data_IF_827946258889
#
_entry.id   IF_827946258889
#
_cell.length_a   1.000
_cell.length_b   1.000
_cell.length_c   1.000
_cell.angle_alpha   90.00
_cell.angle_beta   90.00
_cell.angle_gamma   90.00
#
_symmetry.space_group_name_H-M   'P 1'
#
loop_
_entity.id
_entity.type
_entity.pdbx_description
1 polymer ?
#
# COMPACT_ATOMS: atom_id res chain seq x y z
N UNK A 1 21.97 -35.88 -7.25
CA UNK A 1 20.96 -34.55 -7.30
C UNK A 1 19.64 -34.13 -7.67
N UNK A 2 18.92 -34.32 -6.43
CA UNK A 2 17.58 -34.72 -7.12
C UNK A 2 16.85 -33.39 -7.91
N UNK A 3 16.11 -33.76 -8.80
CA UNK A 3 14.96 -32.71 -9.40
C UNK A 3 14.58 -31.77 -8.59
N UNK A 4 13.77 -32.49 -7.26
CA UNK A 4 13.31 -31.16 -6.19
C UNK A 4 15.03 -30.07 -6.23
N UNK A 5 15.92 -30.02 -5.97
CA UNK A 5 16.88 -29.46 -5.56
C UNK A 5 17.39 -28.28 -6.62
N UNK A 6 17.40 -29.15 -7.69
CA UNK A 6 17.56 -28.25 -9.10
C UNK A 6 16.40 -27.32 -9.17
N UNK A 7 15.35 -27.69 -9.53
CA UNK A 7 14.17 -26.72 -9.30
C UNK A 7 13.89 -25.71 -8.07
N UNK A 8 14.68 -26.07 -6.95
CA UNK A 8 14.65 -25.04 -6.18
C UNK A 8 15.73 -23.96 -5.91
N UNK A 9 17.10 -24.20 -6.58
CA UNK A 9 18.48 -23.41 -6.66
C UNK A 9 18.02 -23.06 -8.31
N UNK A 10 17.32 -23.17 -8.84
CA UNK A 10 16.96 -22.55 -10.04
C UNK A 10 15.80 -21.27 -9.64
N UNK A 11 15.18 -21.85 -8.69
CA UNK A 11 14.27 -20.91 -8.51
C UNK A 11 14.57 -19.75 -7.80
N UNK A 12 15.58 -20.00 -6.76
CA UNK A 12 16.83 -19.11 -5.75
C UNK A 12 17.22 -18.38 -6.39
N UNK A 13 18.13 -18.71 -7.48
CA UNK A 13 18.60 -18.11 -8.55
C UNK A 13 17.97 -17.23 -9.57
N UNK A 14 16.51 -17.38 -9.98
CA UNK A 14 16.23 -16.48 -10.30
C UNK A 14 15.34 -15.26 -9.33
N UNK A 15 14.91 -15.68 -8.28
CA UNK A 15 14.91 -14.48 -7.68
C UNK A 15 15.40 -13.34 -7.12
N UNK A 16 17.13 -13.99 -7.16
CA UNK A 16 17.92 -12.90 -6.91
C UNK A 16 18.23 -11.72 -7.70
N UNK A 17 18.17 -12.15 -9.31
CA UNK A 17 18.01 -11.32 -10.28
C UNK A 17 16.73 -10.63 -10.59
N UNK A 18 15.39 -11.29 -10.19
CA UNK A 18 14.24 -10.32 -10.48
C UNK A 18 14.31 -9.47 -8.85
N UNK A 19 14.73 -9.30 -7.86
CA UNK A 19 15.47 -8.79 -6.65
C UNK A 19 15.90 -7.67 -7.01
N UNK A 20 17.00 -7.88 -8.30
CA UNK A 20 18.19 -6.68 -8.34
C UNK A 20 16.76 -5.85 -9.19
N UNK A 21 16.33 -6.21 -10.45
CA UNK A 21 15.59 -5.95 -11.71
C UNK A 21 14.53 -4.87 -10.69
N UNK A 22 13.48 -5.62 -9.56
CA UNK A 22 12.72 -4.64 -9.46
C UNK A 22 13.19 -3.59 -8.30
N UNK A 23 14.17 -3.55 -7.76
CA UNK A 23 15.10 -2.09 -6.96
C UNK A 23 15.10 -1.51 -7.97
N UNK A 24 16.11 -2.05 -9.21
CA UNK A 24 16.55 -0.91 -10.41
C UNK A 24 15.55 -0.43 -10.83
N UNK A 25 14.08 -0.73 -11.15
CA UNK A 25 12.50 0.04 -11.19
C UNK A 25 12.44 1.15 -10.51
N UNK A 26 11.99 0.35 -9.29
CA UNK A 26 11.96 1.70 -7.66
C UNK A 26 12.89 2.65 -8.24
N UNK A 27 14.19 2.46 -8.27
CA UNK A 27 15.60 3.46 -8.67
C UNK A 27 14.64 4.37 -9.52
N UNK A 28 14.31 4.44 -10.53
CA UNK A 28 14.39 4.85 -11.90
C UNK A 28 13.12 5.34 -11.34
N UNK A 29 12.09 4.61 -11.04
CA UNK A 29 10.40 5.88 -10.22
C UNK A 29 11.14 6.71 -9.57
N UNK A 30 11.91 6.92 -8.53
CA UNK A 30 12.06 7.80 -7.66
C UNK A 30 12.54 9.13 -8.93
N UNK A 31 13.31 8.38 -9.61
CA UNK A 31 14.52 9.42 -10.65
C UNK A 31 13.88 10.10 -11.44
N UNK A 32 12.68 9.24 -12.34
CA UNK A 32 11.97 9.76 -12.74
C UNK A 32 10.48 10.93 -12.39
N UNK A 33 10.44 10.68 -10.91
CA UNK A 33 10.09 11.69 -10.13
C UNK A 33 10.28 12.65 -9.94
N UNK A 34 11.93 13.09 -9.23
CA UNK A 34 12.39 13.46 -8.93
C UNK A 34 12.81 14.47 -10.01
N UNK A 35 13.49 14.19 -10.94
CA UNK A 35 13.50 14.82 -12.20
C UNK A 35 12.19 15.06 -13.38
N UNK A 36 11.34 15.07 -12.75
CA UNK A 36 9.61 15.23 -13.93
C UNK A 36 9.62 14.73 -14.88
N UNK A 37 10.28 13.68 -15.29
CA UNK A 37 10.37 12.98 -16.16
C UNK A 37 9.33 12.81 -16.79
N UNK A 38 8.38 12.88 -17.44
CA UNK A 38 7.02 12.12 -17.93
C UNK A 38 7.10 11.03 -18.79
N UNK A 39 8.03 11.14 -19.64
CA UNK A 39 8.34 9.76 -20.42
C UNK A 39 9.07 8.76 -19.80
N UNK A 40 10.15 9.01 -19.28
CA UNK A 40 9.99 7.89 -18.14
C UNK A 40 9.34 7.37 -17.39
N UNK A 41 8.44 8.19 -16.26
CA UNK A 41 7.68 7.90 -15.47
C UNK A 41 5.98 7.24 -16.55
N UNK A 42 5.91 7.38 -17.92
CA UNK A 42 4.91 6.61 -18.30
C UNK A 42 5.47 5.24 -18.63
N UNK A 43 6.69 5.07 -18.69
CA UNK A 43 7.03 3.65 -19.38
C UNK A 43 7.13 3.09 -17.78
N UNK A 44 6.96 3.41 -16.97
CA UNK A 44 6.96 2.47 -15.43
C UNK A 44 5.92 1.93 -15.28
N UNK A 45 4.77 2.09 -15.27
CA UNK A 45 3.77 1.98 -14.88
C UNK A 45 2.96 0.96 -16.18
N UNK A 46 2.44 -0.21 -15.38
CA UNK A 46 1.52 -1.14 -16.09
C UNK A 46 0.31 -0.31 -16.67
N UNK A 47 0.06 -0.62 -17.95
CA UNK A 47 -1.19 0.34 -18.94
C UNK A 47 -2.27 -0.58 -19.01
N UNK A 48 -2.94 -0.59 -17.56
CA UNK A 48 -4.20 -1.70 -17.45
C UNK A 48 -4.90 -0.55 -16.15
N UNK A 49 -6.04 -0.90 -16.10
CA UNK A 49 -7.16 0.00 -15.81
C UNK A 49 -7.31 -0.50 -13.91
N UNK A 50 -6.61 -1.36 -13.65
CA UNK A 50 -6.74 -2.01 -12.28
C UNK A 50 -5.28 -1.48 -11.43
N UNK A 51 -4.76 -0.81 -12.39
CA UNK A 51 -3.28 0.00 -10.85
C UNK A 51 -4.30 1.02 -10.57
N UNK A 52 -3.45 1.69 -9.44
CA UNK A 52 -3.85 2.83 -8.54
C UNK A 52 -2.50 3.43 -7.55
N UNK A 53 -3.17 4.74 -7.75
CA UNK A 53 -2.23 5.67 -7.11
C UNK A 53 -2.36 6.00 -5.52
N UNK A 54 -2.06 6.51 -4.59
CA UNK A 54 -2.49 6.78 -3.45
C UNK A 54 -1.17 7.76 -3.05
N UNK A 55 -1.63 9.08 -3.35
CA UNK A 55 -0.44 9.81 -2.93
C UNK A 55 -0.89 10.96 -1.35
N UNK A 56 -0.03 11.15 -0.54
CA UNK A 56 -0.68 12.35 0.67
C UNK A 56 -0.88 13.31 0.05
N UNK A 57 -2.07 13.92 0.72
CA UNK A 57 -2.45 15.06 0.13
C UNK A 57 -3.79 14.70 -1.02
N UNK A 58 -4.08 13.51 -1.08
CA UNK A 58 -5.04 13.56 -2.15
C UNK A 58 -6.26 13.13 -1.00
N UNK A 59 -7.67 13.08 -1.58
CA UNK A 59 -8.84 12.56 -1.26
C UNK A 59 -8.94 11.36 -1.30
N UNK A 60 -8.72 11.25 -2.45
CA UNK A 60 -9.09 9.45 -3.21
C UNK A 60 -8.06 8.78 -4.10
N UNK A 61 -7.94 7.39 -3.98
CA UNK A 61 -7.53 6.82 -4.61
C UNK A 61 -7.46 7.16 -6.34
N UNK A 62 -6.16 7.18 -6.84
CA UNK A 62 -6.39 7.34 -8.44
C UNK A 62 -5.71 6.16 -8.96
N UNK A 63 -7.15 5.64 -10.14
CA UNK A 63 -7.46 4.42 -10.36
C UNK A 63 -7.39 4.51 -12.04
N UNK A 64 -6.51 3.51 -12.73
CA UNK A 64 -6.17 3.08 -14.46
C UNK A 64 -5.03 3.88 -14.69
N UNK A 65 -4.63 3.79 -15.43
CA UNK A 65 -3.78 4.08 -16.01
C UNK A 65 -3.90 5.41 -16.77
N UNK A 66 -4.93 5.76 -17.24
CA UNK A 66 -4.80 7.13 -17.98
C UNK A 66 -5.09 8.31 -16.86
N UNK A 67 -5.42 7.80 -15.79
CA UNK A 67 -6.00 9.10 -14.44
C UNK A 67 -4.46 8.97 -13.82
N UNK A 68 -3.98 7.96 -13.50
CA UNK A 68 -2.81 7.85 -13.05
C UNK A 68 -2.00 9.04 -14.12
N UNK A 69 -1.36 8.74 -15.20
CA UNK A 69 -0.69 9.43 -16.02
C UNK A 69 -1.37 11.10 -16.22
N UNK A 70 -2.45 11.43 -16.15
CA UNK A 70 -3.08 12.95 -15.84
C UNK A 70 -2.58 13.40 -14.33
N UNK A 71 -2.62 12.33 -13.59
CA UNK A 71 -2.34 12.81 -12.30
C UNK A 71 -1.18 13.16 -12.01
N UNK A 72 -0.03 12.62 -12.50
CA UNK A 72 1.13 12.72 -12.64
C UNK A 72 1.91 13.86 -13.50
N UNK A 73 1.14 14.22 -14.61
CA UNK A 73 1.51 15.41 -15.48
C UNK A 73 0.53 16.18 -14.69
N UNK A 74 -0.09 16.61 -14.10
CA UNK A 74 -0.59 17.87 -12.94
C UNK A 74 0.90 17.82 -11.86
N UNK A 75 1.10 16.78 -11.53
CA UNK A 75 1.78 16.80 -10.11
C UNK A 75 3.27 17.52 -10.45
N UNK A 76 4.01 16.65 -12.10
CA UNK A 76 4.63 17.61 -12.57
C UNK A 76 5.09 18.53 -13.35
N UNK A 77 3.68 19.39 -13.84
CA UNK A 77 3.49 20.83 -14.18
C UNK A 77 2.75 21.64 -12.73
N UNK A 78 2.78 21.04 -11.51
CA UNK A 78 2.99 21.77 -10.74
C UNK A 78 4.01 22.81 -10.50
N UNK A 79 3.97 24.22 -10.52
CA UNK A 79 4.60 25.54 -10.93
C UNK A 79 5.33 25.90 -9.23
N UNK A 80 4.30 25.58 -8.85
CA UNK A 80 4.38 26.23 -7.15
C UNK A 80 5.87 25.82 -6.46
N UNK A 81 7.04 27.12 -5.73
CA UNK A 81 8.27 26.78 -5.50
C UNK A 81 8.20 25.65 -4.42
N UNK A 82 7.30 25.08 -3.87
CA UNK A 82 6.85 23.62 -3.03
C UNK A 82 7.45 22.15 -3.38
N UNK A 83 7.42 22.78 -4.74
CA UNK A 83 7.54 21.18 -5.76
C UNK A 83 8.54 21.64 -6.63
N UNK A 84 8.89 22.74 -7.19
CA UNK A 84 9.65 22.54 -8.33
C UNK A 84 11.29 22.25 -7.71
N UNK A 85 11.63 22.51 -6.40
CA UNK A 85 13.11 21.78 -6.26
C UNK A 85 12.81 20.44 -5.17
N UNK A 86 12.04 19.94 -5.31
CA UNK A 86 11.79 18.96 -4.31
C UNK A 86 12.55 17.49 -4.67
N UNK A 87 13.24 16.51 -3.84
CA UNK A 87 14.12 15.68 -4.20
C UNK A 87 13.82 14.67 -3.32
N UNK A 88 13.20 13.60 -3.98
CA UNK A 88 12.41 12.44 -3.43
C UNK A 88 13.47 11.10 -3.68
N UNK A 89 13.97 10.94 -2.77
CA UNK A 89 15.20 9.34 -3.20
C UNK A 89 14.16 8.71 -1.80
N UNK A 90 14.13 7.02 -2.38
CA UNK A 90 14.12 5.56 -1.62
C UNK A 90 15.10 5.47 -0.81
N UNK A 91 14.99 4.98 0.70
CA UNK A 91 15.57 4.29 1.62
C UNK A 91 15.43 2.87 2.43
N UNK A 92 16.41 2.34 2.89
CA UNK A 92 15.24 0.93 3.73
C UNK A 92 14.80 0.55 3.17
N UNK A 93 14.96 0.01 1.76
CA UNK A 93 14.07 -0.76 0.65
C UNK A 93 14.50 -2.39 1.21
N UNK A 94 13.42 -2.82 1.37
CA UNK A 94 12.87 -4.12 1.31
C UNK A 94 11.91 -5.00 0.58
N UNK A 95 12.51 -5.93 -0.56
CA UNK A 95 11.87 -6.51 -1.86
C UNK A 95 11.90 -7.71 -1.20
N UNK A 96 9.85 -7.68 -1.35
CA UNK A 96 9.34 -9.47 -1.20
C UNK A 96 8.93 -10.12 -3.00
N UNK A 97 9.01 -11.40 -3.15
CA UNK A 97 8.96 -11.51 -4.69
C UNK A 97 8.00 -12.83 -4.03
N UNK A 98 6.82 -12.73 -4.65
CA UNK A 98 5.65 -13.89 -5.08
C UNK A 98 5.30 -14.35 -6.57
N UNK A 99 6.12 -15.01 -7.18
CA UNK A 99 5.26 -15.74 -8.77
C UNK A 99 6.31 -14.32 -9.21
N UNK A 100 4.74 -13.88 -10.09
CA UNK A 100 5.01 -12.92 -11.08
C UNK A 100 4.69 -11.17 -10.14
N UNK A 101 4.88 -11.52 -8.89
CA UNK A 101 4.50 -10.14 -8.06
C UNK A 101 5.63 -9.51 -6.64
N UNK A 102 5.91 -8.70 -6.94
CA UNK A 102 7.25 -7.96 -6.28
C UNK A 102 6.24 -6.81 -5.25
N UNK A 103 6.28 -6.96 -4.00
CA UNK A 103 6.61 -5.91 -3.30
C UNK A 103 7.46 -4.72 -2.40
N UNK A 104 7.68 -3.84 -2.75
CA UNK A 104 8.28 -3.56 -2.48
C UNK A 104 8.45 -2.32 -1.19
N UNK A 105 8.68 -2.46 -0.14
CA UNK A 105 8.44 -1.33 1.36
C UNK A 105 9.66 -0.63 1.39
N UNK A 106 9.35 1.13 1.08
CA UNK A 106 10.82 1.99 1.46
C UNK A 106 10.59 3.09 2.41
N UNK A 107 10.94 3.85 2.90
CA UNK A 107 11.14 5.20 3.30
C UNK A 107 11.60 5.81 1.86
N UNK A 108 10.45 7.03 2.04
CA UNK A 108 10.49 8.30 1.06
C UNK A 108 11.56 9.73 2.32
N UNK A 109 12.18 9.65 1.50
CA UNK A 109 13.55 10.57 2.18
C UNK A 109 13.08 11.87 1.19
N UNK A 110 11.93 13.03 1.65
CA UNK A 110 11.80 14.11 0.77
C UNK A 110 12.11 15.16 1.43
N UNK A 111 13.12 15.70 0.42
CA UNK A 111 13.68 16.92 0.91
C UNK A 111 13.21 18.06 -0.16
N UNK A 112 12.86 19.43 -0.01
CA UNK A 112 12.37 20.63 -0.20
C UNK A 112 13.45 21.36 0.47
N UNK A 113 14.51 21.97 -0.40
CA UNK A 113 15.35 22.96 0.46
C UNK A 113 15.63 22.67 1.67
N UNK A 114 15.48 23.68 2.58
CA UNK A 114 16.28 23.22 3.77
C UNK A 114 14.82 22.57 4.68
N UNK A 115 13.58 22.26 4.14
CA UNK A 115 12.76 21.45 4.94
C UNK A 115 13.50 19.84 4.23
N UNK A 116 13.13 18.67 5.51
CA UNK A 116 13.11 17.62 4.79
C UNK A 116 11.90 16.47 6.05
N UNK A 117 11.00 15.93 5.00
CA UNK A 117 10.39 14.60 6.05
C UNK A 117 10.63 13.41 5.17
N UNK A 118 10.43 12.31 6.34
CA UNK A 118 10.37 10.90 6.25
C UNK A 118 8.78 10.30 5.69
N UNK A 119 8.75 9.82 4.45
CA UNK A 119 7.43 8.97 3.93
C UNK A 119 7.70 7.57 4.12
N UNK A 120 6.38 6.86 4.30
CA UNK A 120 6.51 5.37 4.19
C UNK A 120 5.92 5.03 2.46
N UNK A 121 6.52 4.44 1.56
CA UNK A 121 5.72 3.83 0.52
C UNK A 121 5.74 2.53 0.31
N UNK A 122 4.48 1.60 -0.10
CA UNK A 122 4.46 0.60 -0.93
C UNK A 122 4.47 0.38 -2.13
N UNK A 123 5.33 -0.14 -2.33
CA UNK A 123 5.52 -0.21 -4.49
C UNK A 123 5.06 -1.67 -4.61
N UNK A 124 4.02 -2.25 -5.61
CA UNK A 124 3.86 -3.28 -5.89
C UNK A 124 4.02 -3.10 -7.91
N UNK A 125 5.12 -4.41 -8.06
CA UNK A 125 5.07 -4.51 -9.38
C UNK A 125 4.65 -6.10 -10.14
N UNK A 126 4.48 -5.61 -11.22
CA UNK A 126 3.85 -7.31 -11.67
C UNK A 126 4.94 -7.40 -13.06
N UNK A 127 5.12 -8.93 -13.20
CA UNK A 127 6.22 -8.81 -13.98
C UNK A 127 5.56 -9.59 -15.07
N UNK A 128 5.43 -8.60 -16.35
CA UNK A 128 4.99 -8.67 -17.87
C UNK A 128 6.44 -9.05 -18.68
N UNK A 129 6.68 -10.38 -19.21
CA UNK A 129 7.80 -11.03 -19.84
C UNK A 129 8.91 -10.94 -18.83
N UNK A 130 9.97 -9.89 -19.45
CA UNK A 130 11.25 -10.01 -18.71
C UNK A 130 11.36 -8.39 -18.00
N UNK A 131 9.96 -7.67 -18.07
CA UNK A 131 10.13 -6.42 -17.28
C UNK A 131 9.09 -6.32 -16.30
N UNK A 132 9.33 -6.07 -15.10
CA UNK A 132 8.68 -5.25 -14.07
C UNK A 132 8.30 -3.68 -13.93
N UNK A 133 6.62 -4.24 -13.88
CA UNK A 133 5.89 -2.68 -14.68
C UNK A 133 5.24 -2.61 -12.93
N UNK A 134 5.27 -0.90 -12.94
CA UNK A 134 4.37 -0.76 -11.09
C UNK A 134 2.86 -0.71 -11.91
N UNK A 135 2.31 -1.60 -10.16
CA UNK A 135 0.71 -1.46 -10.58
C UNK A 135 0.33 -1.27 -9.33
N UNK A 136 0.65 -0.75 -8.44
CA UNK A 136 0.67 0.15 -7.50
C UNK A 136 1.53 0.95 -6.28
N UNK A 137 1.32 2.29 -6.77
CA UNK A 137 2.17 3.15 -5.51
C UNK A 137 1.10 3.81 -4.26
N UNK A 138 1.89 3.81 -3.23
CA UNK A 138 0.90 4.48 -2.00
C UNK A 138 2.03 5.09 -0.66
N UNK A 139 2.18 5.79 -0.74
CA UNK A 139 2.79 6.65 0.44
C UNK A 139 1.70 7.42 1.41
N UNK A 140 2.33 7.62 2.91
CA UNK A 140 1.83 7.81 3.99
C UNK A 140 2.78 8.51 4.61
N UNK A 141 2.55 9.81 5.47
CA UNK A 141 3.23 10.06 6.89
C UNK A 141 3.79 8.83 7.68
N UNK A 142 5.09 9.24 7.62
CA UNK A 142 5.51 8.43 8.79
C UNK A 142 5.31 9.32 9.93
N UNK A 143 5.22 8.98 11.50
CA UNK A 143 4.89 9.07 12.96
C UNK A 143 5.93 10.60 13.20
N UNK A 144 7.27 10.54 12.66
CA UNK A 144 8.00 11.29 12.33
C UNK A 144 8.32 12.45 11.36
N UNK A 145 7.16 12.51 10.51
CA UNK A 145 6.62 13.82 9.43
C UNK A 145 6.86 15.14 9.84
N UNK A 146 6.94 15.27 10.90
CA UNK A 146 6.84 16.40 11.64
C UNK A 146 8.22 17.11 10.83
N UNK A 147 8.04 18.48 9.30
CA UNK A 147 9.17 18.96 9.01
C UNK A 147 9.87 19.52 9.86
N UNK A 148 11.88 18.75 9.64
CA UNK A 148 12.84 18.81 9.86
C UNK A 148 13.60 20.07 8.84
N UNK A 149 13.98 21.04 9.67
CA UNK A 149 14.74 22.12 9.70
C UNK A 149 16.25 21.42 8.55
N UNK A 150 17.06 21.22 7.53
CA UNK A 150 17.96 20.80 7.39
C UNK A 150 19.36 21.43 8.21
N UNK A 151 19.69 21.34 9.02
CA UNK A 151 21.23 21.90 10.21
C UNK A 151 22.10 21.83 8.78
N UNK A 152 22.67 22.90 8.29
CA UNK A 152 23.71 23.24 7.28
C UNK A 152 24.95 22.77 8.39
N UNK A 153 25.90 21.69 7.30
CA UNK A 153 27.29 21.43 8.14
C UNK A 153 27.84 22.76 8.52
N UNK A 154 27.91 23.54 9.27
CA UNK A 154 29.25 24.67 9.62
C UNK A 154 29.99 24.45 8.91
N UNK A 155 30.58 24.89 8.37
CA UNK A 155 32.22 25.00 7.31
C UNK A 155 33.11 25.38 8.60
N UNK A 156 32.99 24.29 9.55
CA UNK A 156 34.51 24.57 10.60
C UNK A 156 35.83 25.51 9.32
N UNK A 157 35.52 26.30 9.09
CA UNK A 157 36.68 27.29 8.48
C UNK A 157 37.45 27.97 9.94
N UNK A 158 38.70 26.86 9.84
CA UNK A 158 39.65 27.47 11.11
C UNK A 158 39.91 28.91 10.77
N UNK A 159 39.46 30.03 11.72
CA UNK A 159 40.04 30.94 11.30
C UNK A 159 41.06 31.16 13.18
N UNK A 160 41.63 31.11 13.52
CA UNK A 160 42.72 31.05 14.07
C UNK A 160 42.55 32.86 14.87
N UNK A 161 42.72 32.86 16.24
CA UNK A 161 42.66 33.73 16.84
C UNK A 161 43.91 34.43 16.68
N UNK A 162 44.01 35.60 16.24
CA UNK A 162 45.47 36.66 16.68
C UNK A 162 44.85 36.87 17.82
N UNK A 163 45.84 37.84 18.84
CA UNK A 163 45.98 38.31 20.65
C UNK A 163 46.08 39.40 20.09
N UNK A 164 45.62 39.96 21.53
CA UNK A 164 46.75 41.27 21.96
C UNK A 164 46.06 42.54 21.55
N UNK A 165 45.76 43.16 22.22
CA UNK A 165 46.18 43.67 23.27
C UNK A 165 44.45 44.42 24.36
N UNK A 166 45.10 44.57 25.85
CA UNK A 166 44.73 45.19 26.99
C UNK A 166 44.52 46.69 27.14
N UNK A 167 43.38 46.82 27.78
CA UNK A 167 43.32 47.73 29.08
C UNK A 167 41.74 47.11 29.90
N UNK A 168 41.65 47.27 31.56
CA UNK A 168 40.81 47.27 32.27
C UNK A 168 40.71 48.99 32.91
N UNK A 169 39.68 49.03 32.46
CA UNK A 169 39.18 50.00 34.17
C UNK A 169 37.61 49.77 34.16
N UNK A 170 36.86 50.07 35.89
CA UNK A 170 35.61 49.51 35.71
C UNK A 170 35.03 51.14 36.12
N UNK A 171 33.72 51.13 35.82
CA UNK A 171 32.57 52.25 36.35
C UNK A 171 31.24 51.40 36.36
N UNK A 172 30.58 51.14 37.58
CA UNK A 172 29.56 51.51 38.35
C UNK A 172 27.73 50.80 37.33
N UNK A 173 27.08 50.32 38.28
CA UNK A 173 25.78 50.35 38.41
C UNK A 173 24.79 51.70 37.71
N UNK A 174 23.86 51.52 36.92
CA UNK A 174 22.37 52.30 36.95
C UNK A 174 21.31 51.42 36.00
N UNK A 175 20.57 51.21 37.28
CA UNK A 175 19.30 50.45 36.63
C UNK A 175 18.65 51.59 35.87
N UNK A 176 17.55 51.55 35.13
CA UNK A 176 16.39 51.92 34.52
C UNK A 176 15.84 51.01 33.80
N UNK A 177 14.50 50.63 34.59
CA UNK A 177 13.68 49.92 33.68
C UNK A 177 12.75 50.74 32.56
N UNK A 178 12.50 49.72 31.37
CA UNK A 178 11.91 50.15 30.33
C UNK A 178 11.20 48.82 29.43
N UNK A 179 10.00 48.52 30.55
CA UNK A 179 8.44 47.79 29.86
C UNK A 179 8.16 48.55 28.78
N UNK A 180 8.73 47.72 27.53
CA UNK A 180 7.56 48.00 25.95
C UNK A 180 7.15 46.53 25.41
N UNK A 181 5.71 46.81 25.47
CA UNK A 181 4.71 45.19 25.23
C UNK A 181 3.81 45.84 23.86
N UNK A 182 3.93 45.47 22.60
CA UNK A 182 2.92 45.67 21.65
C UNK A 182 3.57 44.92 20.26
N UNK A 183 3.44 43.60 20.48
CA UNK A 183 2.02 42.67 19.26
C UNK A 183 2.33 42.73 17.97
N UNK A 184 1.97 41.22 17.68
CA UNK A 184 1.70 41.07 16.21
C UNK A 184 2.24 41.11 15.10
N UNK A 185 2.55 40.09 14.12
CA UNK A 185 2.44 40.05 12.98
C UNK A 185 2.60 37.98 12.48
N UNK A 186 1.44 37.41 13.22
CA UNK A 186 1.43 36.15 12.72
C UNK A 186 0.33 36.13 11.50
N UNK A 187 1.29 35.67 10.32
CA UNK A 187 0.47 35.81 8.69
C UNK A 187 0.18 33.90 9.02
N UNK A 188 -1.54 34.37 8.59
CA UNK A 188 -2.19 32.87 9.01
C UNK A 188 -1.76 31.51 7.37
N UNK A 189 -1.82 30.76 7.84
CA UNK A 189 -2.72 30.06 7.01
C UNK A 189 -4.00 29.23 8.21
N UNK A 190 -5.43 29.51 7.92
CA UNK A 190 -6.53 29.44 8.26
C UNK A 190 -6.38 27.66 7.93
N UNK A 191 -6.27 26.40 8.99
CA UNK A 191 -6.71 25.77 8.56
C UNK A 191 -8.25 25.54 9.42
N UNK A 192 -9.39 26.35 8.44
CA UNK A 192 -10.47 26.40 9.19
C UNK A 192 -11.55 25.19 9.81
N UNK A 193 -11.49 24.86 11.09
CA UNK A 193 -12.31 24.36 11.23
C UNK A 193 -13.44 23.78 11.34
N UNK A 194 -13.93 22.45 10.67
CA UNK A 194 -15.34 22.32 10.37
C UNK A 194 -15.45 20.95 11.09
N UNK A 195 -15.30 20.65 12.65
CA UNK A 195 -15.45 19.84 13.80
C UNK A 195 -16.24 20.82 14.84
N UNK A 196 -17.13 20.82 14.81
CA UNK A 196 -18.35 21.24 15.44
C UNK A 196 -20.01 20.60 14.80
N UNK A 197 -20.98 20.27 15.49
CA UNK A 197 -22.52 19.72 15.49
C UNK A 197 -22.74 19.06 14.68
N UNK A 198 -22.40 17.44 15.21
CA UNK A 198 -23.22 16.47 15.04
C UNK A 198 -24.01 16.31 16.40
N UNK A 199 -25.19 16.07 16.24
CA UNK A 199 -26.25 15.67 17.40
C UNK A 199 -25.58 14.42 18.07
N UNK A 200 -25.10 14.05 19.15
CA UNK A 200 -25.00 12.89 20.01
C UNK A 200 -26.31 11.93 19.86
N UNK A 201 -25.87 10.66 18.94
CA UNK A 201 -26.74 9.62 19.33
C UNK A 201 -26.35 9.03 20.42
N UNK A 202 -27.69 8.46 21.41
CA UNK A 202 -27.07 7.70 22.75
C UNK A 202 -25.96 6.91 22.35
N UNK A 203 -25.08 6.91 23.91
CA UNK A 203 -24.81 5.42 24.04
C UNK A 203 -25.10 4.68 24.32
N UNK A 204 -25.85 3.15 23.83
CA UNK A 204 -25.87 2.25 24.64
C UNK A 204 -24.59 1.46 24.71
N UNK A 205 -24.04 1.36 26.06
CA UNK A 205 -22.77 0.70 27.05
C UNK A 205 -23.64 -0.83 26.43
N UNK A 206 -22.59 -1.46 25.34
CA UNK A 206 -22.85 -2.70 25.49
C UNK A 206 -21.22 -3.62 25.52
N UNK A 207 -20.47 -3.94 26.41
CA UNK A 207 -19.71 -4.88 26.10
C UNK A 207 -19.60 -5.92 25.02
N UNK A 208 -18.93 -5.57 24.21
CA UNK A 208 -18.76 -6.30 22.74
C UNK A 208 -17.22 -7.12 23.25
N UNK A 209 -17.33 -8.40 23.64
CA UNK A 209 -16.30 -9.27 23.72
C UNK A 209 -15.75 -9.33 22.23
N UNK A 210 -14.55 -9.45 21.92
CA UNK A 210 -14.13 -10.54 20.91
C UNK A 210 -14.54 -11.50 20.87
N UNK A 211 -15.50 -11.36 19.18
CA UNK A 211 -15.42 -12.81 18.72
C UNK A 211 -14.09 -13.68 18.45
N UNK A 212 -13.90 -14.75 18.87
CA UNK A 212 -12.91 -15.53 18.36
C UNK A 212 -13.44 -16.12 17.57
N UNK A 213 -13.74 -16.53 15.96
CA UNK A 213 -14.38 -17.60 15.30
C UNK A 213 -14.84 -16.46 14.13
N UNK A 214 -14.61 -17.37 12.77
CA UNK A 214 -15.39 -16.79 11.91
C UNK A 214 -17.04 -17.22 11.51
N UNK A 215 -17.90 -15.90 12.16
CA UNK A 215 -19.57 -16.36 11.88
C UNK A 215 -20.16 -16.35 10.52
N UNK A 216 -21.17 -16.86 10.49
CA UNK A 216 -21.80 -17.38 9.35
C UNK A 216 -22.01 -16.35 8.39
N UNK A 217 -21.16 -17.04 6.77
CA UNK A 217 -21.75 -16.17 6.36
C UNK A 217 -23.06 -15.30 5.07
N UNK A 218 -22.76 -14.21 4.76
CA UNK A 218 -24.42 -13.55 4.26
C UNK A 218 -25.19 -14.38 3.52
N UNK A 219 -26.72 -14.86 3.70
CA UNK A 219 -26.81 -15.80 2.58
C UNK A 219 -26.54 -15.79 1.25
N UNK A 220 -26.25 -14.77 0.49
CA UNK A 220 -25.84 -14.55 -1.21
C UNK A 220 -24.62 -15.20 -1.11
N UNK A 221 -23.69 -15.66 -0.04
CA UNK A 221 -22.54 -16.21 -0.41
C UNK A 221 -22.65 -17.73 -0.47
N UNK A 222 -23.60 -18.41 0.51
CA UNK A 222 -24.19 -19.63 0.70
C UNK A 222 -24.42 -20.02 -1.07
N UNK A 223 -25.82 -18.86 -1.28
CA UNK A 223 -26.39 -19.26 -2.53
C UNK A 223 -25.03 -19.27 -3.74
N UNK A 224 -24.10 -18.21 -3.79
CA UNK A 224 -23.38 -18.07 -4.73
C UNK A 224 -22.07 -19.38 -4.93
N UNK A 225 -21.78 -19.89 -3.88
CA UNK A 225 -21.24 -21.62 -3.62
C UNK A 225 -21.36 -22.68 -3.89
N UNK A 226 -22.87 -22.40 -4.37
CA UNK A 226 -23.72 -23.59 -4.11
C UNK A 226 -23.86 -23.26 -5.79
N UNK A 227 -24.45 -21.69 -6.32
CA UNK A 227 -24.72 -22.35 -7.98
C UNK A 227 -23.05 -22.40 -8.53
N UNK A 228 -21.87 -21.84 -7.98
CA UNK A 228 -20.62 -22.36 -8.61
C UNK A 228 -20.00 -23.29 -8.82
N UNK A 229 -20.19 -24.60 -7.55
CA UNK A 229 -20.13 -26.13 -7.64
C UNK A 229 -21.37 -26.82 -8.63
N UNK A 230 -22.16 -25.92 -8.90
CA UNK A 230 -23.14 -26.81 -9.67
C UNK A 230 -22.79 -26.59 -11.42
N UNK A 231 -22.10 -25.36 -11.48
CA UNK A 231 -21.63 -24.99 -12.62
C UNK A 231 -20.27 -25.68 -13.12
N UNK A 232 -19.50 -26.00 -11.95
CA UNK A 232 -18.23 -26.70 -11.89
C UNK A 232 -17.95 -28.66 -12.65
N UNK A 233 -19.32 -28.89 -11.32
CA UNK A 233 -19.85 -30.08 -11.72
C UNK A 233 -20.06 -30.34 -13.13
N UNK A 234 -21.41 -29.58 -13.72
CA UNK A 234 -21.70 -29.76 -15.30
C UNK A 234 -20.54 -29.08 -16.54
N UNK A 235 -19.73 -28.61 -15.83
CA UNK A 235 -18.46 -28.32 -16.72
C UNK A 235 -17.61 -29.95 -16.76
N UNK A 236 -17.92 -30.63 -16.47
CA UNK A 236 -17.02 -31.71 -16.01
C UNK A 236 -15.79 -31.72 -15.14
N UNK A 237 -15.98 -30.65 -14.23
CA UNK A 237 -14.50 -30.02 -13.78
C UNK A 237 -14.47 -30.59 -12.23
N UNK A 238 -15.71 -30.65 -11.91
CA UNK A 238 -15.68 -31.61 -10.39
C UNK A 238 -16.52 -32.88 -10.62
N UNK A 239 -15.55 -34.09 -10.35
CA UNK A 239 -16.66 -35.13 -10.00
C UNK A 239 -18.23 -35.41 -9.17
N UNK A 240 -19.18 -36.34 -9.84
CA UNK A 240 -20.27 -36.07 -9.25
C UNK A 240 -19.96 -36.77 -7.44
N UNK A 241 -18.85 -37.27 -7.16
CA UNK A 241 -18.24 -37.52 -5.63
C UNK A 241 -18.21 -36.66 -5.41
N UNK A 242 -17.28 -35.89 -5.77
CA UNK A 242 -17.19 -34.28 -5.00
C UNK A 242 -18.14 -33.27 -4.95
N UNK A 243 -18.46 -33.11 -6.19
CA UNK A 243 -20.15 -32.48 -5.60
C UNK A 243 -21.02 -32.86 -4.55
N UNK A 244 -21.21 -33.73 -4.31
CA UNK A 244 -21.97 -34.45 -3.26
C UNK A 244 -21.13 -34.18 -1.71
N UNK A 245 -19.98 -34.32 -1.36
CA UNK A 245 -19.33 -34.29 -0.39
C UNK A 245 -19.19 -32.46 -0.32
N UNK A 246 -19.31 -32.06 -1.20
CA UNK A 246 -18.98 -30.17 -1.27
C UNK A 246 -20.24 -29.83 -0.15
N UNK A 247 -21.62 -30.27 -1.01
CA UNK A 247 -23.14 -29.81 -0.72
C UNK A 247 -23.12 -30.69 0.56
N UNK A 248 -22.90 -32.15 0.95
CA UNK A 248 -22.91 -32.36 2.67
C UNK A 248 -22.14 -30.87 3.41
N UNK A 249 -20.94 -31.09 3.48
CA UNK A 249 -20.50 -29.63 4.04
C UNK A 249 -21.30 -28.39 3.86
N UNK A 250 -21.32 -28.12 2.74
CA UNK A 250 -22.44 -26.36 2.99
C UNK A 250 -23.88 -26.68 3.85
N UNK A 251 -24.50 -27.95 3.77
CA UNK A 251 -25.89 -28.07 4.24
C UNK A 251 -25.50 -28.92 5.53
N UNK A 252 -24.49 -29.30 6.12
CA UNK A 252 -24.23 -29.60 7.74
C UNK A 252 -23.41 -28.67 8.46
N UNK A 253 -23.19 -27.52 7.85
CA UNK A 253 -23.15 -26.10 8.29
C UNK A 253 -24.04 -25.52 8.64
N UNK A 254 -24.80 -25.37 7.47
CA UNK A 254 -25.63 -24.05 7.47
C UNK A 254 -27.03 -24.51 8.33
N UNK A 255 -26.69 -25.76 8.96
CA UNK A 255 -27.97 -26.72 9.67
C UNK A 255 -27.17 -26.05 11.00
N UNK A 256 -25.65 -25.94 11.28
CA UNK A 256 -25.63 -25.81 12.67
C UNK A 256 -26.01 -23.92 12.74
N UNK A 257 -25.80 -23.42 11.79
CA UNK A 257 -25.73 -22.22 12.15
C UNK A 257 -24.74 -21.32 13.02
N UNK A 258 -23.63 -21.51 13.22
CA UNK A 258 -23.05 -21.14 13.98
C UNK A 258 -21.47 -20.75 13.12
N UNK A 259 -21.11 -21.38 12.34
CA UNK A 259 -20.20 -21.74 11.44
C UNK A 259 -20.55 -21.62 9.87
N UNK A 260 -19.48 -20.96 8.67
CA UNK A 260 -19.38 -21.17 7.51
C UNK A 260 -18.78 -22.23 7.42
N UNK A 261 -19.22 -22.85 6.18
CA UNK A 261 -18.35 -24.40 5.86
C UNK A 261 -17.13 -23.82 5.48
N UNK A 262 -16.24 -25.08 5.12
CA UNK A 262 -15.27 -24.58 3.74
C UNK A 262 -15.34 -24.26 2.48
N UNK A 263 -16.07 -25.11 2.02
CA UNK A 263 -16.52 -24.80 0.73
C UNK A 263 -17.12 -22.99 0.46
N UNK A 264 -17.86 -22.76 1.64
CA UNK A 264 -18.42 -21.28 1.36
C UNK A 264 -17.38 -20.37 1.87
N UNK A 265 -16.52 -20.73 2.78
CA UNK A 265 -15.52 -20.20 2.74
C UNK A 265 -14.38 -19.48 2.00
N UNK A 266 -14.10 -20.85 0.92
CA UNK A 266 -13.38 -20.64 -0.36
C UNK A 266 -14.03 -20.12 -1.37
N UNK A 267 -15.51 -20.22 -1.25
CA UNK A 267 -15.91 -19.30 -2.26
C UNK A 267 -16.15 -18.07 -1.89
N UNK A 268 -16.18 -17.19 -0.57
CA UNK A 268 -16.16 -15.86 -0.27
C UNK A 268 -14.66 -14.99 -0.77
N UNK A 269 -13.77 -16.06 -0.46
CA UNK A 269 -12.68 -15.42 -0.91
C UNK A 269 -11.69 -15.48 -2.05
N UNK A 270 -12.25 -16.64 -2.70
CA UNK A 270 -11.53 -17.12 -4.02
C UNK A 270 -12.70 -16.20 -5.31
N UNK A 271 -13.89 -15.58 -4.57
CA UNK A 271 -14.97 -15.88 -5.59
C UNK A 271 -15.58 -14.25 -5.04
N UNK A 272 -16.63 -14.34 -4.32
CA UNK A 272 -17.37 -13.81 -3.91
C UNK A 272 -16.89 -12.22 -3.89
N UNK A 273 -16.24 -11.92 -2.88
CA UNK A 273 -14.99 -10.74 -2.88
C UNK A 273 -15.09 -10.10 -4.04
N UNK A 274 -14.64 -11.00 -4.66
CA UNK A 274 -14.64 -9.84 -6.28
C UNK A 274 -15.55 -9.54 -7.29
N UNK A 275 -16.88 -10.25 -7.27
CA UNK A 275 -17.82 -9.87 -7.86
C UNK A 275 -18.47 -8.57 -7.90
N UNK A 276 -18.41 -7.90 -6.60
CA UNK A 276 -18.82 -6.73 -6.07
C UNK A 276 -17.98 -5.63 -6.81
N UNK A 277 -17.29 -6.04 -7.65
CA UNK A 277 -16.30 -4.94 -8.46
C UNK A 277 -16.73 -4.57 -9.76
N UNK A 278 -16.87 -3.13 -10.13
CA UNK A 278 -17.46 -2.81 -11.47
C UNK A 278 -16.59 -3.94 -12.71
N UNK A 279 -15.22 -4.55 -12.31
CA UNK A 279 -14.26 -5.08 -13.45
C UNK A 279 -14.17 -6.47 -13.66
N UNK A 280 -15.26 -6.98 -13.57
CA UNK A 280 -15.41 -8.16 -13.56
C UNK A 280 -15.39 -8.69 -15.08
N UNK A 281 -14.41 -8.67 -16.05
CA UNK A 281 -14.16 -9.00 -17.31
C UNK A 281 -14.70 -11.28 -17.70
N UNK A 282 -14.92 -11.31 -18.41
CA UNK A 282 -15.76 -12.74 -18.59
C UNK A 282 -14.38 -13.41 -18.12
N UNK A 283 -13.17 -13.23 -18.87
CA UNK A 283 -11.74 -14.10 -18.71
C UNK A 283 -11.25 -14.15 -17.00
N UNK A 284 -11.29 -13.14 -16.30
CA UNK A 284 -11.50 -13.09 -14.50
C UNK A 284 -12.24 -13.63 -13.91
N UNK A 285 -13.18 -14.34 -14.36
CA UNK A 285 -13.65 -14.93 -13.28
C UNK A 285 -14.12 -16.01 -13.87
N UNK A 286 -13.42 -16.77 -15.27
CA UNK A 286 -13.02 -17.89 -15.34
C UNK A 286 -12.11 -18.19 -14.57
N UNK A 287 -10.79 -17.59 -14.59
CA UNK A 287 -9.67 -17.75 -13.56
C UNK A 287 -10.16 -18.04 -11.88
N UNK A 288 -11.16 -16.90 -11.71
CA UNK A 288 -11.36 -17.54 -9.93
C UNK A 288 -12.51 -18.48 -9.63
N UNK A 289 -12.97 -18.98 -10.80
CA UNK A 289 -13.56 -20.25 -10.97
C UNK A 289 -12.79 -21.35 -10.66
N UNK A 290 -11.70 -20.91 -11.56
CA UNK A 290 -10.54 -22.25 -11.84
C UNK A 290 -9.65 -22.62 -10.47
N UNK A 291 -9.54 -21.39 -9.34
CA UNK A 291 -8.89 -21.46 -8.60
C UNK A 291 -9.80 -21.90 -6.99
N UNK A 292 -10.97 -21.66 -7.19
CA UNK A 292 -12.14 -22.34 -6.68
C UNK A 292 -12.37 -23.90 -7.19
N UNK A 293 -12.35 -24.39 -7.99
CA UNK A 293 -12.32 -25.16 -8.49
C UNK A 293 -11.13 -26.34 -8.19
N UNK A 294 -10.24 -25.99 -8.03
CA UNK A 294 -8.61 -26.38 -7.65
C UNK A 294 -9.04 -26.50 -5.92
N UNK A 295 -9.04 -25.56 -5.17
CA UNK A 295 -9.44 -26.22 -3.84
C UNK A 295 -10.89 -26.77 -3.76
N UNK A 296 -11.80 -26.34 -4.40
CA UNK A 296 -12.91 -27.87 -4.56
C UNK A 296 -12.49 -29.14 -4.18
N UNK A 297 -11.51 -29.31 -5.36
CA UNK A 297 -10.86 -30.72 -4.89
C UNK A 297 -10.16 -31.16 -4.02
N UNK A 298 -9.69 -30.13 -3.16
CA UNK A 298 -8.51 -30.48 -1.75
C UNK A 298 -9.85 -30.51 -0.90
N UNK A 299 -10.47 -29.98 -0.49
CA UNK A 299 -11.40 -29.84 0.08
C UNK A 299 -12.28 -31.33 0.57
N UNK A 300 -12.77 -31.90 -1.00
CA UNK A 300 -13.53 -33.08 -1.37
C UNK A 300 -12.83 -34.24 -1.00
N UNK A 301 -11.13 -34.10 -1.28
CA UNK A 301 -10.24 -34.99 -0.93
C UNK A 301 -10.48 -35.28 0.86
N UNK A 302 -10.06 -34.22 1.35
CA UNK A 302 -10.06 -34.17 2.53
C UNK A 302 -11.44 -34.28 3.48
N UNK A 303 -12.51 -34.54 2.82
CA UNK A 303 -14.04 -34.82 3.49
C UNK A 303 -14.07 -36.27 3.10
N UNK A 304 -13.40 -36.47 2.10
CA UNK A 304 -14.02 -38.25 1.68
C UNK A 304 -12.37 -38.65 2.63
N UNK A 305 -11.52 -38.51 3.30
CA UNK A 305 -10.54 -39.21 3.79
C UNK A 305 -11.08 -38.89 5.16
N UNK A 306 -12.09 -37.97 5.80
CA UNK A 306 -12.75 -37.69 7.09
C UNK A 306 -13.93 -38.15 7.77
N UNK A 307 -14.29 -39.16 6.63
CA UNK A 307 -16.00 -39.76 6.43
C UNK A 307 -15.30 -41.21 6.76
#
# INVERSE_FOLDING_TARGET
MDDQDYETSRLEGTHDKDIVAVKRQTIEFYNAFTSKNFDEMQRLWLQTPYIQCILPGLPFPVNGYESIMEMWKTVFGASDDAFSSTVIKPSSMVVQIRGKIALVFCNEDVVNGRFSRQMHATNIYRKMGKEWLMVHHHVSPSADSMLRTVRQPQSDFDEAPQHLTKEEQPFASLHTDEEELYTSEESGYETSTMIRDIPAKPTESSSQQVPTGFHCLHPSVTDGAILAVKELSNAGRLSSKDRTLLFQDIVSHHNKGMEASRTEIAYELLVARFLGSKMVVSTYMKELLDDFCDQCKIIAKDLSEND
#
